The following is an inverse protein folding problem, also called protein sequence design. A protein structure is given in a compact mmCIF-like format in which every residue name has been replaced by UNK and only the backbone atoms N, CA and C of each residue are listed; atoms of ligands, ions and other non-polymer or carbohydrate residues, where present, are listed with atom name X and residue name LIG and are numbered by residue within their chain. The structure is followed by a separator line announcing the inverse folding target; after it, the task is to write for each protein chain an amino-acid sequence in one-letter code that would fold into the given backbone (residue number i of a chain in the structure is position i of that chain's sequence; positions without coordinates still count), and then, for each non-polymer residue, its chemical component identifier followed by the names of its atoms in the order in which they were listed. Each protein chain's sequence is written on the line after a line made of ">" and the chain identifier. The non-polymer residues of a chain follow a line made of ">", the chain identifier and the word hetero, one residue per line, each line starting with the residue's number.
data_IF_258521878521
#
_entry.id   IF_258521878521
#
_cell.length_a   1.000
_cell.length_b   1.000
_cell.length_c   1.000
_cell.angle_alpha   90.00
_cell.angle_beta   90.00
_cell.angle_gamma   90.00
#
_symmetry.space_group_name_H-M   'P 1'
#
loop_
_entity.id
_entity.type
_entity.pdbx_description
1 polymer ?
#
# COMPACT_ATOMS: atom_id res chain seq x y z
N UNK A 1 18.40 34.03 9.59
CA UNK A 1 17.54 33.34 9.93
C UNK A 1 16.24 32.99 9.55
N UNK A 2 16.67 31.65 8.16
CA UNK A 2 15.98 31.55 6.67
C UNK A 2 14.23 31.08 7.35
N UNK A 3 13.74 31.68 6.37
CA UNK A 3 12.61 32.05 6.67
C UNK A 3 11.85 30.40 6.03
N UNK A 4 11.77 29.53 6.58
CA UNK A 4 10.64 28.08 5.98
C UNK A 4 9.55 28.90 5.38
N UNK A 5 9.36 29.02 4.31
CA UNK A 5 8.19 29.20 4.07
C UNK A 5 7.19 28.74 3.69
N UNK A 6 5.84 28.25 3.17
CA UNK A 6 4.90 27.36 3.11
C UNK A 6 5.27 26.75 1.81
N UNK A 7 6.23 27.43 1.18
CA UNK A 7 6.52 26.50 -0.45
C UNK A 7 7.54 25.57 -0.02
N UNK A 8 8.70 25.76 1.61
CA UNK A 8 9.39 24.74 1.66
C UNK A 8 8.84 23.12 1.92
N UNK A 9 7.84 23.34 2.93
CA UNK A 9 7.14 22.36 3.11
C UNK A 9 6.34 21.84 1.98
N UNK A 10 5.69 22.44 1.28
CA UNK A 10 5.27 21.96 -0.45
C UNK A 10 6.44 20.69 -0.81
N UNK A 11 7.34 21.48 -1.14
CA UNK A 11 8.74 21.07 -2.02
C UNK A 11 9.26 19.56 -1.41
N UNK A 12 9.40 20.22 0.25
CA UNK A 12 10.19 18.98 0.83
C UNK A 12 8.97 17.34 0.60
N UNK A 13 7.65 17.92 0.85
CA UNK A 13 6.67 16.81 0.58
C UNK A 13 6.41 16.23 -0.71
N UNK A 14 6.63 16.68 -1.69
CA UNK A 14 6.90 16.51 -2.96
C UNK A 14 8.03 15.39 -3.11
N UNK A 15 9.35 15.77 -2.78
CA UNK A 15 10.90 15.13 -2.51
C UNK A 15 10.30 13.79 -2.10
N UNK A 16 9.73 13.59 -0.53
CA UNK A 16 9.49 12.62 0.17
C UNK A 16 8.81 11.23 -0.79
N UNK A 17 7.19 12.50 -1.48
CA UNK A 17 6.71 11.40 -2.29
C UNK A 17 7.21 11.02 -3.43
N UNK A 18 8.31 11.55 -4.30
CA UNK A 18 9.39 11.03 -5.20
C UNK A 18 9.99 9.64 -4.43
N UNK A 19 10.62 9.80 -3.46
CA UNK A 19 11.94 8.77 -2.76
C UNK A 19 11.18 7.75 -2.41
N UNK A 20 10.05 7.96 -2.10
CA UNK A 20 8.96 6.54 -1.58
C UNK A 20 8.32 5.76 -3.26
N UNK A 21 7.87 6.70 -3.98
CA UNK A 21 8.14 5.84 -5.21
C UNK A 21 8.99 5.13 -5.66
N UNK A 22 10.13 5.79 -5.40
CA UNK A 22 11.23 5.17 -6.07
C UNK A 22 11.43 4.10 -5.40
N UNK A 23 11.71 3.75 -4.31
CA UNK A 23 11.36 2.74 -3.31
C UNK A 23 10.50 1.92 -3.60
N UNK A 24 9.34 1.73 -3.89
CA UNK A 24 8.25 1.19 -4.32
C UNK A 24 8.50 0.51 -5.77
N UNK A 25 8.88 1.29 -7.21
CA UNK A 25 9.27 0.94 -8.37
C UNK A 25 10.41 -0.18 -7.89
N UNK A 26 11.41 0.01 -7.52
CA UNK A 26 12.58 -0.58 -6.99
C UNK A 26 12.00 -2.06 -6.37
N UNK A 27 11.02 -2.28 -5.54
CA UNK A 27 10.08 -3.25 -4.74
C UNK A 27 9.32 -3.94 -5.88
N UNK A 28 8.80 -3.29 -6.65
CA UNK A 28 7.75 -3.66 -7.42
C UNK A 28 8.68 -5.23 -8.84
N UNK A 29 9.56 -3.70 -9.30
CA UNK A 29 10.69 -4.38 -10.51
C UNK A 29 11.54 -5.61 -9.44
N UNK A 30 12.04 -5.51 -8.60
CA UNK A 30 13.00 -6.45 -7.69
C UNK A 30 12.71 -8.02 -8.78
N UNK A 31 12.48 -8.40 -9.44
CA UNK A 31 12.83 -10.07 -9.21
C UNK A 31 13.02 -10.95 -8.45
N UNK A 32 12.13 -11.53 -8.49
CA UNK A 32 12.14 -13.08 -7.33
C UNK A 32 12.94 -13.48 -6.83
N UNK A 33 14.42 -13.44 -7.27
CA UNK A 33 15.90 -13.77 -7.39
C UNK A 33 16.64 -12.78 -6.04
N UNK A 34 15.98 -11.70 -5.91
CA UNK A 34 16.33 -10.91 -4.76
C UNK A 34 15.83 -10.00 -3.62
N UNK A 35 14.56 -11.16 -3.67
CA UNK A 35 12.97 -10.59 -2.87
C UNK A 35 13.22 -9.94 -1.32
N UNK A 36 14.49 -10.40 -0.79
CA UNK A 36 14.66 -9.85 0.85
C UNK A 36 15.13 -8.41 0.42
N UNK A 37 16.02 -7.94 -0.47
CA UNK A 37 15.44 -6.81 -0.87
C UNK A 37 14.61 -6.00 -1.34
N UNK A 38 13.67 -6.22 -1.99
CA UNK A 38 12.72 -5.55 -2.12
C UNK A 38 11.31 -5.56 -1.15
N UNK A 39 11.43 -6.52 0.08
CA UNK A 39 10.84 -6.43 0.88
C UNK A 39 11.02 -5.23 2.20
N UNK A 40 12.36 -5.03 2.03
CA UNK A 40 13.19 -3.95 3.07
C UNK A 40 12.57 -2.51 2.43
N UNK A 41 13.02 -2.14 0.50
CA UNK A 41 12.41 -1.21 -0.01
C UNK A 41 10.80 -0.94 0.56
N UNK A 42 10.10 -1.60 0.25
CA UNK A 42 8.43 -1.70 0.40
C UNK A 42 8.11 -1.44 2.41
N UNK A 43 9.48 -2.21 3.20
CA UNK A 43 8.76 -2.10 4.57
C UNK A 43 9.43 -0.32 4.73
N UNK A 44 10.75 0.77 4.04
CA UNK A 44 10.67 1.45 3.77
C UNK A 44 10.35 2.48 3.53
N UNK A 45 9.73 2.08 2.44
CA UNK A 45 8.46 2.89 1.72
C UNK A 45 7.33 3.02 2.70
N UNK A 46 6.57 1.99 3.29
CA UNK A 46 5.25 2.25 4.45
C UNK A 46 5.89 2.82 5.49
N UNK A 47 6.96 3.16 5.94
CA UNK A 47 7.72 4.04 7.19
C UNK A 47 7.69 5.07 6.84
N UNK A 48 8.08 5.83 5.85
CA UNK A 48 8.57 7.01 5.26
C UNK A 48 6.97 7.76 4.67
N UNK A 49 5.83 6.51 4.13
CA UNK A 49 4.50 7.10 4.09
C UNK A 49 3.84 7.51 5.07
N UNK A 50 3.79 6.24 6.32
CA UNK A 50 3.24 6.98 7.59
C UNK A 50 3.48 8.21 8.56
N UNK A 51 4.91 8.46 8.50
CA UNK A 51 5.62 9.88 8.51
C UNK A 51 4.70 11.05 7.64
N UNK A 52 5.09 10.70 6.12
CA UNK A 52 4.37 11.77 5.50
C UNK A 52 2.95 11.62 5.51
N UNK A 53 2.11 11.16 6.13
CA UNK A 53 0.52 11.17 6.18
C UNK A 53 0.31 11.75 7.21
N UNK A 54 1.49 11.31 8.46
CA UNK A 54 1.15 12.62 10.07
C UNK A 54 1.64 14.00 9.48
N UNK A 55 2.43 14.15 8.74
CA UNK A 55 2.66 15.51 8.74
C UNK A 55 2.43 16.48 7.66
N UNK A 56 1.68 15.67 6.87
CA UNK A 56 0.94 16.69 5.47
C UNK A 56 -0.32 15.24 4.89
N UNK A 57 -1.36 15.10 5.95
CA UNK A 57 -2.53 14.06 5.94
C UNK A 57 -3.33 14.70 4.01
N UNK A 58 -3.69 14.02 3.64
CA UNK A 58 -4.34 14.07 2.39
C UNK A 58 -4.07 12.68 1.82
N UNK A 59 -5.55 13.11 0.65
CA UNK A 59 -5.75 11.81 -0.15
C UNK A 59 -4.66 11.21 -1.03
N UNK A 60 -4.05 11.90 -1.48
CA UNK A 60 -2.50 11.32 -2.24
C UNK A 60 -1.47 10.81 -1.48
N UNK A 61 -1.02 10.86 -0.34
CA UNK A 61 -0.31 10.42 0.95
C UNK A 61 -1.35 8.83 1.47
N UNK A 62 -2.14 9.22 1.54
CA UNK A 62 -2.98 7.97 2.18
C UNK A 62 -3.00 7.15 0.91
N UNK A 63 -3.44 7.10 -0.21
CA UNK A 63 -3.36 6.43 -1.44
C UNK A 63 -2.16 5.79 -1.22
N UNK A 64 -0.68 6.43 -1.14
CA UNK A 64 0.71 6.41 -1.45
C UNK A 64 1.06 5.22 -0.77
N UNK A 65 0.40 5.42 0.95
CA UNK A 65 0.54 4.11 2.27
C UNK A 65 0.10 3.14 2.09
N UNK A 66 -1.39 3.06 1.05
CA UNK A 66 -2.12 2.07 1.09
C UNK A 66 -1.34 0.75 -0.29
N UNK A 67 -1.24 1.83 -1.55
CA UNK A 67 -0.12 0.96 -2.63
C UNK A 67 1.11 0.91 -2.15
N UNK A 68 1.71 1.28 -0.86
CA UNK A 68 3.27 0.62 -0.45
C UNK A 68 3.15 -0.87 0.16
N UNK A 69 1.53 -0.54 1.24
CA UNK A 69 1.23 -1.64 1.81
C UNK A 69 0.61 -3.13 1.22
N UNK A 70 0.33 -2.69 -0.20
CA UNK A 70 -0.23 -3.53 -1.08
C UNK A 70 0.82 -4.41 -1.68
N UNK A 71 1.89 -3.38 -1.62
CA UNK A 71 3.58 -3.72 -2.25
C UNK A 71 3.85 -5.09 -1.68
N UNK A 72 3.84 -4.43 -0.29
CA UNK A 72 4.65 -5.52 0.56
C UNK A 72 3.93 -7.05 0.89
N UNK A 73 2.69 -6.61 1.40
CA UNK A 73 1.58 -7.99 0.89
C UNK A 73 1.95 -8.96 0.11
N UNK A 74 2.10 -8.07 -1.28
CA UNK A 74 2.06 -8.97 -2.29
C UNK A 74 3.55 -9.93 -2.37
N UNK A 75 4.34 -9.08 -1.94
CA UNK A 75 5.61 -9.68 -1.38
C UNK A 75 5.95 -10.58 -0.91
N UNK A 76 5.20 -10.84 0.45
CA UNK A 76 5.37 -11.73 1.39
C UNK A 76 4.18 -12.87 1.12
N UNK A 77 3.03 -12.75 -0.21
CA UNK A 77 2.48 -13.77 -0.74
C UNK A 77 2.93 -14.51 -1.11
N UNK A 78 4.43 -14.08 -2.33
CA UNK A 78 4.95 -14.82 -3.15
C UNK A 78 5.94 -15.44 -2.41
N UNK A 79 6.47 -15.16 -0.98
CA UNK A 79 7.21 -15.65 -0.36
C UNK A 79 6.68 -16.70 1.03
N UNK A 80 5.19 -17.23 0.76
CA UNK A 80 4.32 -18.22 1.19
C UNK A 80 3.86 -17.10 2.66
N UNK A 81 4.78 -16.26 3.18
CA UNK A 81 4.39 -15.83 4.22
C UNK A 81 3.06 -15.12 3.99
N UNK A 82 1.27 -15.84 4.39
CA UNK A 82 0.56 -14.77 4.64
C UNK A 82 -0.09 -14.45 5.32
N UNK A 83 -0.15 -15.34 6.14
CA UNK A 83 0.11 -14.60 7.74
C UNK A 83 0.27 -13.37 7.81
N UNK A 84 1.54 -12.92 7.22
CA UNK A 84 2.34 -11.37 7.65
C UNK A 84 1.56 -10.54 6.49
N UNK A 85 1.32 -10.86 5.54
CA UNK A 85 0.68 -10.72 4.34
C UNK A 85 -0.88 -9.87 5.17
N UNK A 86 -1.60 -10.69 5.76
CA UNK A 86 -2.72 -10.15 6.02
C UNK A 86 -2.77 -8.99 6.90
N UNK A 87 -2.56 -8.58 7.61
CA UNK A 87 -2.26 -7.34 8.25
C UNK A 87 -1.95 -6.50 7.76
N UNK A 88 -1.26 -6.86 6.49
CA UNK A 88 -0.70 -4.85 5.66
C UNK A 88 -2.03 -5.07 4.82
N UNK A 89 -2.49 -6.66 4.10
CA UNK A 89 -3.87 -6.36 3.07
C UNK A 89 -5.13 -5.47 3.53
N UNK A 90 -5.06 -5.70 5.03
CA UNK A 90 -6.62 -5.34 5.87
C UNK A 90 -6.21 -3.91 6.01
N UNK A 91 -5.24 -3.55 6.13
CA UNK A 91 -4.76 -1.80 6.85
C UNK A 91 -4.78 -1.33 5.26
N UNK A 92 -4.56 -1.87 4.39
CA UNK A 92 -4.69 -1.26 2.82
C UNK A 92 -6.13 -0.89 2.74
N UNK A 93 -6.68 -2.08 2.95
CA UNK A 93 -8.51 -1.71 2.57
C UNK A 93 -9.02 -0.77 4.07
N UNK A 94 -8.28 -0.69 4.81
CA UNK A 94 -8.94 0.67 5.63
C UNK A 94 -9.07 1.57 5.50
N UNK A 95 -7.54 2.02 5.17
CA UNK A 95 -7.50 3.71 4.54
C UNK A 95 -7.76 3.66 3.17
N UNK A 96 -7.62 2.94 2.34
CA UNK A 96 -8.79 2.76 0.74
C UNK A 96 -10.13 2.96 0.68
N UNK A 97 -10.97 2.50 2.06
CA UNK A 97 -11.76 2.66 2.24
C UNK A 97 -12.61 4.26 2.51
N UNK A 98 -11.81 5.13 3.15
CA UNK A 98 -12.06 6.58 3.01
C UNK A 98 -11.82 7.39 1.52
N UNK A 99 -11.29 6.68 0.49
CA UNK A 99 -11.22 6.89 -1.05
C UNK A 99 -11.94 6.81 -1.84
N UNK A 100 -12.47 5.22 -2.08
CA UNK A 100 -13.44 4.85 -2.55
C UNK A 100 -12.93 4.77 -4.06
N UNK A 101 -13.45 3.53 -4.58
CA UNK A 101 -13.55 3.49 -5.82
C UNK A 101 -12.49 2.32 -6.07
N UNK A 102 -11.51 2.43 -7.33
CA UNK A 102 -10.19 1.84 -8.09
C UNK A 102 -9.06 1.39 -6.61
N UNK A 103 -9.30 2.34 -5.81
CA UNK A 103 -7.63 1.86 -5.03
C UNK A 103 -8.83 0.60 -4.17
N UNK A 104 -9.51 1.20 -3.81
CA UNK A 104 -10.40 0.57 -2.36
C UNK A 104 -10.65 -1.42 -3.17
N UNK A 105 -10.98 -1.66 -4.45
CA UNK A 105 -11.24 -2.55 -5.19
C UNK A 105 -9.54 -3.44 -5.54
N UNK A 106 -8.38 -2.74 -5.46
CA UNK A 106 -7.42 -3.42 -5.65
C UNK A 106 -6.65 -3.94 -4.29
N UNK A 107 -7.36 -3.07 -3.45
CA UNK A 107 -6.98 -3.77 -2.15
C UNK A 107 -7.75 -4.19 -1.61
N UNK A 108 -8.87 -4.46 -1.66
CA UNK A 108 -10.18 -5.78 -1.61
C UNK A 108 -9.61 -7.30 -2.14
N UNK A 109 -9.05 -7.34 -3.71
CA UNK A 109 -8.61 -8.38 -3.74
C UNK A 109 -7.05 -9.09 -3.42
N UNK A 110 -6.25 -7.75 -2.89
CA UNK A 110 -5.01 -8.24 -1.87
C UNK A 110 -5.07 -9.02 -0.73
N UNK A 111 -6.24 -8.04 -0.10
CA UNK A 111 -7.26 -8.73 1.19
C UNK A 111 -7.37 -10.64 0.61
N UNK A 112 -8.43 -10.58 -0.54
CA UNK A 112 -8.88 -11.85 -0.21
C UNK A 112 -7.83 -12.75 -1.13
N UNK A 113 -6.44 -12.33 -1.50
CA UNK A 113 -5.59 -13.32 -1.95
C UNK A 113 -4.77 -13.90 -0.62
N UNK A 114 -4.71 -13.22 0.14
CA UNK A 114 -3.87 -13.27 1.30
C UNK A 114 -4.81 -14.38 2.59
N UNK A 115 -6.33 -14.47 2.24
CA UNK A 115 -7.24 -14.92 2.76
C UNK A 115 -7.43 -16.90 2.25
N UNK A 116 -7.25 -16.58 0.89
CA UNK A 116 -7.02 -17.62 0.57
C UNK A 116 -5.78 -18.29 0.55
N UNK A 117 -4.99 -17.70 0.54
CA UNK A 117 -3.53 -18.37 0.97
C UNK A 117 -3.03 -19.26 2.60
N UNK A 118 -4.30 -18.61 3.73
CA UNK A 118 -4.62 -18.92 4.62
C UNK A 118 -5.49 -19.74 4.93
N UNK A 119 -6.68 -20.42 3.69
CA UNK A 119 -7.41 -21.52 3.63
C UNK A 119 -8.71 -20.84 4.01
N UNK A 120 -8.88 -19.48 4.02
CA UNK A 120 -10.10 -18.54 4.65
C UNK A 120 -11.20 -18.40 3.57
N UNK A 121 -11.23 -19.68 2.87
CA UNK A 121 -12.10 -19.29 1.33
C UNK A 121 -13.11 -18.71 1.96
N UNK A 122 -14.14 -19.03 2.33
CA UNK A 122 -15.17 -17.91 2.97
C UNK A 122 -15.16 -16.63 2.95
N UNK A 123 -14.15 -15.91 3.79
CA UNK A 123 -14.16 -14.23 3.74
C UNK A 123 -13.36 -13.72 2.76
N UNK A 124 -12.30 -14.97 2.29
CA UNK A 124 -11.67 -14.53 0.83
C UNK A 124 -13.20 -14.00 -0.45
N UNK A 125 -14.25 -15.29 -0.67
CA UNK A 125 -15.18 -14.29 -0.92
C UNK A 125 -16.43 -13.36 -0.89
N UNK A 126 -16.35 -13.08 0.63
CA UNK A 126 -17.23 -12.10 0.79
C UNK A 126 -16.24 -10.71 0.49
N UNK A 127 -14.71 -10.92 0.83
CA UNK A 127 -14.23 -9.94 0.17
C UNK A 127 -14.16 -9.43 -1.21
N UNK A 128 -14.16 -11.22 -2.14
CA UNK A 128 -14.13 -10.45 -3.23
C UNK A 128 -15.15 -9.67 -4.00
N UNK A 129 -16.42 -10.37 -3.48
CA UNK A 129 -18.00 -10.00 -3.72
C UNK A 129 -17.95 -8.73 -3.19
N UNK A 130 -17.33 -7.98 -2.08
CA UNK A 130 -17.69 -6.71 -1.72
C UNK A 130 -16.56 -5.88 -2.73
N UNK A 131 -15.38 -6.53 -3.47
CA UNK A 131 -14.99 -5.59 -4.47
C UNK A 131 -15.78 -5.25 -5.59
N UNK A 132 -16.19 -6.76 -6.15
CA UNK A 132 -17.28 -6.88 -7.25
C UNK A 132 -18.75 -5.46 -7.01
N UNK A 133 -18.98 -5.47 -5.80
CA UNK A 133 -19.90 -4.57 -5.69
C UNK A 133 -19.37 -3.20 -6.21
N UNK A 134 -18.16 -2.91 -6.20
CA UNK A 134 -17.90 -1.46 -6.28
C UNK A 134 -18.04 -1.05 -7.51
N UNK A 135 -18.86 -0.49 -8.08
CA UNK A 135 -18.76 -0.23 -9.76
C UNK A 135 -17.19 0.52 -9.93
N UNK A 136 -16.72 -0.01 -11.58
CA UNK A 136 -16.03 0.72 -12.07
C UNK A 136 -15.84 1.93 -11.86
N UNK A 137 -15.10 2.75 -12.27
CA UNK A 137 -15.21 4.37 -12.68
C UNK A 137 -15.86 4.69 -13.43
N UNK A 138 -16.64 5.58 -14.37
CA UNK A 138 -17.11 5.77 -15.01
C UNK A 138 -16.04 6.80 -16.01
#
# INVERSE_FOLDING_TARGET
>A
MTRNGPDDATRKGTSDVEAIEGLLAYAETARSRWGGAALGSANEAIARSRVLVKEAPGEVTTALLARCLRTAAGLLLRRGRATDALPLATEAVALTREMSGAPLVVSLHCLATALEALHRYSEAAMTLAEADAIPPPD
#
